data_IF_267187474257
#
_entry.id   IF_267187474257
#
_cell.length_a   1.000
_cell.length_b   1.000
_cell.length_c   1.000
_cell.angle_alpha   90.00
_cell.angle_beta   90.00
_cell.angle_gamma   90.00
#
_symmetry.space_group_name_H-M   'P 1'
#
loop_
_entity.id
_entity.type
_entity.pdbx_description
1 polymer ?
#
# COMPACT_ATOMS: atom_id res chain seq x y z
N UNK A 1 39.95 84.07 85.50
CA UNK A 1 40.68 84.30 86.86
C UNK A 1 39.81 82.36 87.59
N UNK A 2 41.00 82.01 88.24
CA UNK A 2 41.33 80.67 88.98
C UNK A 2 41.45 79.90 88.00
N UNK A 3 42.44 78.92 87.39
CA UNK A 3 43.45 78.48 88.51
C UNK A 3 42.89 77.22 89.41
N UNK A 4 43.66 76.01 89.46
CA UNK A 4 44.74 75.47 89.13
C UNK A 4 44.70 73.77 88.73
N UNK A 5 45.50 73.24 88.24
CA UNK A 5 46.32 72.32 88.35
C UNK A 5 46.16 71.37 89.18
N UNK A 6 47.41 70.32 88.67
CA UNK A 6 48.17 69.62 89.40
C UNK A 6 47.53 67.81 89.34
N UNK A 7 47.87 66.72 88.88
CA UNK A 7 49.49 66.57 88.07
C UNK A 7 49.36 64.82 88.33
N UNK A 8 49.87 63.99 87.35
CA UNK A 8 51.14 62.69 87.70
C UNK A 8 50.33 61.83 88.23
N UNK A 9 50.59 60.38 87.96
CA UNK A 9 51.20 59.70 86.90
C UNK A 9 50.96 58.09 87.38
N UNK A 10 50.63 57.31 86.05
CA UNK A 10 51.16 56.18 86.10
C UNK A 10 50.38 54.93 84.87
N UNK A 11 50.31 55.00 83.53
CA UNK A 11 51.27 54.18 82.46
C UNK A 11 51.05 53.01 82.69
N UNK A 12 49.98 52.72 82.00
CA UNK A 12 50.18 51.73 80.47
C UNK A 12 49.72 50.25 80.85
N UNK A 13 49.09 49.31 80.80
CA UNK A 13 49.05 47.77 80.08
C UNK A 13 47.94 47.44 79.56
N UNK A 14 47.65 48.09 78.28
CA UNK A 14 46.21 47.67 77.80
C UNK A 14 46.31 46.06 77.17
N UNK A 15 45.41 45.39 77.24
CA UNK A 15 44.97 43.64 76.59
C UNK A 15 43.56 44.14 76.43
N UNK A 16 42.81 43.96 75.32
CA UNK A 16 41.67 43.89 74.82
C UNK A 16 40.86 43.11 75.59
N UNK A 17 39.47 43.12 75.70
CA UNK A 17 38.57 42.94 75.78
C UNK A 17 37.68 41.81 74.56
N UNK A 18 37.76 40.86 74.45
CA UNK A 18 36.98 40.30 73.45
C UNK A 18 36.54 38.87 73.57
N UNK A 19 34.90 39.28 73.57
CA UNK A 19 33.76 37.89 73.50
C UNK A 19 34.47 37.15 72.80
N UNK A 20 34.30 35.90 73.22
CA UNK A 20 34.15 34.52 72.10
C UNK A 20 32.67 33.99 72.38
N UNK A 21 31.75 34.53 72.09
CA UNK A 21 30.36 33.11 71.88
C UNK A 21 30.20 32.23 70.84
N UNK A 22 30.80 31.74 70.43
CA UNK A 22 30.61 31.08 69.14
C UNK A 22 29.50 29.71 69.92
N UNK A 23 28.60 29.84 69.38
CA UNK A 23 27.02 28.69 68.79
C UNK A 23 27.67 28.21 67.54
N UNK A 24 28.16 26.58 67.94
CA UNK A 24 28.12 25.76 66.71
C UNK A 24 26.99 26.08 65.54
N UNK A 25 27.14 26.74 64.66
CA UNK A 25 26.24 26.62 63.47
C UNK A 25 26.33 25.51 62.81
N UNK A 26 25.93 24.42 63.08
CA UNK A 26 25.85 23.28 62.65
C UNK A 26 25.49 23.16 61.17
N UNK A 27 26.72 23.16 60.06
CA UNK A 27 26.17 23.06 58.07
C UNK A 27 25.55 21.67 58.32
N UNK A 28 24.24 21.68 58.24
CA UNK A 28 23.82 20.55 57.46
C UNK A 28 24.36 20.98 55.99
N UNK A 29 25.22 19.44 55.46
CA UNK A 29 25.55 18.89 54.12
C UNK A 29 24.23 18.75 53.26
N UNK A 30 23.93 20.33 52.57
CA UNK A 30 22.79 20.40 51.51
C UNK A 30 23.63 19.78 51.06
N UNK A 31 23.07 18.43 50.17
CA UNK A 31 23.72 17.64 48.97
C UNK A 31 23.43 18.90 48.07
N UNK A 32 24.57 18.84 47.09
CA UNK A 32 23.95 19.90 45.65
C UNK A 32 23.51 19.45 45.33
N UNK A 33 21.63 19.43 44.52
CA UNK A 33 21.09 18.81 44.29
C UNK A 33 20.38 19.20 42.75
N UNK A 34 20.84 19.29 41.44
CA UNK A 34 20.78 19.98 40.53
C UNK A 34 18.77 19.49 39.96
N UNK A 35 18.41 20.90 39.78
CA UNK A 35 16.79 20.50 39.79
C UNK A 35 16.72 20.13 38.32
N UNK A 36 15.58 19.23 38.78
CA UNK A 36 15.26 18.99 37.08
C UNK A 36 14.22 18.44 36.83
N UNK A 37 13.47 18.20 35.44
CA UNK A 37 11.86 18.34 34.83
C UNK A 37 12.01 16.40 34.41
N UNK A 38 11.17 15.75 34.80
CA UNK A 38 10.97 14.77 34.72
C UNK A 38 9.53 14.56 33.58
N UNK A 39 9.90 13.38 32.68
CA UNK A 39 8.50 12.99 31.82
C UNK A 39 8.67 11.40 31.61
N UNK A 40 7.40 11.13 32.00
CA UNK A 40 6.94 9.73 31.96
C UNK A 40 7.14 9.28 30.52
N UNK A 41 8.05 7.96 30.28
CA UNK A 41 8.81 7.05 29.32
C UNK A 41 7.13 6.71 28.54
N UNK A 42 6.44 6.63 27.76
CA UNK A 42 5.31 5.75 27.42
C UNK A 42 5.84 5.39 26.29
N UNK A 43 6.00 3.74 26.28
CA UNK A 43 6.01 2.99 24.99
C UNK A 43 5.00 2.96 23.89
N UNK A 44 5.70 3.40 22.73
CA UNK A 44 4.96 3.75 21.53
C UNK A 44 5.13 2.50 20.50
N UNK A 45 4.17 1.46 20.27
CA UNK A 45 3.68 0.94 19.32
C UNK A 45 3.64 1.86 17.97
N UNK A 46 5.02 2.44 17.38
CA UNK A 46 4.63 3.19 16.46
C UNK A 46 4.56 2.31 14.78
N UNK A 47 3.21 1.54 14.61
CA UNK A 47 3.58 1.19 12.94
C UNK A 47 3.62 2.15 12.34
N UNK A 48 4.30 2.73 11.41
CA UNK A 48 4.22 3.68 10.64
C UNK A 48 3.02 3.36 9.36
N UNK A 49 2.42 3.73 9.25
CA UNK A 49 1.02 3.59 8.42
C UNK A 49 2.01 4.36 6.81
N UNK A 50 1.27 2.93 5.85
CA UNK A 50 2.10 3.74 4.58
C UNK A 50 0.52 4.24 4.07
N UNK A 51 0.57 5.24 3.27
CA UNK A 51 -0.12 6.25 2.90
C UNK A 51 -0.17 6.29 1.44
N UNK A 52 -1.26 5.80 0.55
CA UNK A 52 -0.88 5.20 -0.65
C UNK A 52 -2.55 5.55 -1.34
N UNK A 53 -2.49 5.94 -2.79
CA UNK A 53 -3.50 6.51 -3.47
C UNK A 53 -3.52 5.50 -4.94
N UNK A 54 -4.88 5.36 -5.44
CA UNK A 54 -4.39 4.37 -6.16
C UNK A 54 -6.00 4.21 -6.87
N UNK A 55 -6.44 3.29 -7.98
CA UNK A 55 -7.48 3.10 -8.88
C UNK A 55 -8.65 1.53 -8.11
N UNK A 56 -10.14 2.14 -8.17
CA UNK A 56 -10.26 0.72 -8.22
C UNK A 56 -9.89 0.11 -9.53
N UNK A 57 -10.20 -1.27 -9.57
CA UNK A 57 -10.24 -1.87 -10.74
C UNK A 57 -10.90 -3.35 -9.94
N UNK A 58 -11.27 -4.24 -10.76
CA UNK A 58 -11.45 -5.94 -10.34
C UNK A 58 -10.52 -6.50 -10.73
N UNK A 59 -10.20 -7.88 -10.21
CA UNK A 59 -9.29 -8.79 -10.19
C UNK A 59 -9.79 -9.70 -11.91
N UNK A 60 -10.52 -9.43 -12.52
CA UNK A 60 -11.03 -10.00 -13.51
C UNK A 60 -11.41 -9.33 -14.67
N UNK A 61 -10.34 -8.10 -15.07
CA UNK A 61 -10.81 -6.89 -16.50
C UNK A 61 -10.07 -7.97 -17.09
N UNK A 62 -11.11 -8.23 -19.01
CA UNK A 62 -10.64 -8.28 -20.04
C UNK A 62 -10.92 -7.76 -21.03
N UNK A 63 -10.08 -7.98 -21.82
CA UNK A 63 -9.71 -7.38 -23.31
C UNK A 63 -10.42 -8.35 -24.36
N UNK A 64 -11.72 -7.82 -24.75
CA UNK A 64 -12.23 -8.51 -25.78
C UNK A 64 -11.75 -8.25 -27.35
N UNK A 65 -11.60 -9.46 -28.23
CA UNK A 65 -11.69 -8.87 -29.35
C UNK A 65 -11.71 -10.40 -30.05
N UNK A 66 -12.03 -9.06 -31.54
CA UNK A 66 -12.30 -10.63 -32.64
C UNK A 66 -11.57 -11.74 -32.80
N UNK A 67 -11.50 -13.27 -32.82
CA UNK A 67 -10.32 -14.31 -33.60
C UNK A 67 -9.98 -14.08 -34.84
N UNK A 68 -11.19 -13.40 -35.88
CA UNK A 68 -10.34 -13.10 -36.81
C UNK A 68 -10.43 -11.28 -37.19
N UNK A 69 -10.21 -11.15 -38.42
CA UNK A 69 -9.73 -9.65 -38.89
C UNK A 69 -11.11 -9.17 -39.58
N UNK A 70 -11.69 -8.38 -39.29
CA UNK A 70 -12.92 -7.49 -40.58
C UNK A 70 -12.74 -5.73 -40.10
N UNK A 71 -14.16 -5.59 -40.68
CA UNK A 71 -14.52 -4.21 -40.49
C UNK A 71 -15.92 -4.29 -39.25
N UNK A 72 -15.44 -3.64 -38.00
CA UNK A 72 -17.06 -3.73 -37.02
C UNK A 72 -18.02 -2.94 -37.93
N UNK A 73 -19.18 -4.02 -37.87
CA UNK A 73 -20.69 -3.87 -38.38
C UNK A 73 -21.29 -2.92 -37.44
N UNK A 74 -20.61 -3.68 -35.81
CA UNK A 74 -22.17 -3.23 -35.03
C UNK A 74 -21.12 -3.43 -33.48
N UNK A 75 -21.42 -1.89 -32.81
CA UNK A 75 -21.32 -2.42 -31.35
C UNK A 75 -22.54 -1.88 -30.40
N UNK A 76 -23.26 -3.11 -29.78
CA UNK A 76 -24.61 -3.04 -29.27
C UNK A 76 -24.91 -2.83 -27.69
N UNK A 77 -23.48 -2.45 -27.49
CA UNK A 77 -23.25 -1.81 -26.10
C UNK A 77 -22.56 -0.69 -25.90
N UNK A 78 -22.69 0.35 -24.53
CA UNK A 78 -22.18 1.23 -24.36
C UNK A 78 -20.99 1.42 -22.95
N UNK A 79 -20.07 2.36 -22.70
CA UNK A 79 -19.46 1.88 -21.49
C UNK A 79 -20.60 1.98 -20.14
N UNK A 80 -20.31 1.60 -19.36
CA UNK A 80 -21.58 1.44 -18.15
C UNK A 80 -22.32 0.62 -18.20
N UNK A 81 -22.68 -0.24 -19.36
CA UNK A 81 -23.79 -0.79 -19.20
C UNK A 81 -23.17 -2.50 -19.38
N UNK A 82 -24.14 -2.81 -18.39
CA UNK A 82 -24.50 -4.16 -18.00
C UNK A 82 -24.67 -5.38 -18.74
N UNK A 83 -23.86 -6.53 -18.88
CA UNK A 83 -23.91 -7.38 -19.67
C UNK A 83 -24.11 -8.53 -19.01
N UNK A 84 -24.65 -9.61 -19.57
CA UNK A 84 -25.01 -11.11 -18.91
C UNK A 84 -23.93 -12.02 -19.85
N UNK A 85 -23.81 -13.26 -19.53
CA UNK A 85 -22.91 -14.28 -20.09
C UNK A 85 -23.40 -14.90 -21.00
N UNK A 86 -22.49 -14.60 -22.55
CA UNK A 86 -23.13 -15.03 -23.53
C UNK A 86 -24.01 -13.58 -24.64
N UNK A 87 -24.16 -12.41 -23.86
CA UNK A 87 -24.74 -11.62 -24.80
C UNK A 87 -23.97 -10.77 -25.46
N UNK A 88 -24.57 -11.03 -26.89
CA UNK A 88 -23.73 -10.52 -28.14
C UNK A 88 -23.28 -8.32 -27.76
N UNK A 89 -21.98 -8.39 -27.93
CA UNK A 89 -21.09 -7.41 -28.08
C UNK A 89 -21.11 -6.62 -29.11
N UNK A 90 -20.16 -7.17 -30.12
CA UNK A 90 -20.07 -6.60 -30.96
C UNK A 90 -19.91 -7.51 -32.36
N UNK A 91 -20.41 -7.45 -33.33
CA UNK A 91 -20.04 -8.03 -34.81
C UNK A 91 -19.50 -7.23 -36.02
N UNK A 92 -18.62 -7.96 -36.63
CA UNK A 92 -18.11 -8.27 -37.92
C UNK A 92 -18.78 -7.68 -38.85
N UNK A 93 -18.63 -7.18 -40.19
CA UNK A 93 -19.84 -6.74 -41.23
C UNK A 93 -19.12 -8.56 -41.87
N UNK A 94 -20.18 -9.39 -41.75
CA UNK A 94 -20.47 -10.48 -42.18
C UNK A 94 -20.58 -11.15 -43.56
N UNK A 95 -21.17 -9.63 -44.77
CA UNK A 95 -21.10 -9.98 -45.90
C UNK A 95 -19.94 -10.99 -46.01
N UNK A 96 -18.85 -10.81 -46.55
CA UNK A 96 -17.76 -11.86 -46.80
C UNK A 96 -18.29 -13.31 -46.56
N UNK A 97 -17.81 -13.27 -45.01
CA UNK A 97 -17.83 -14.63 -44.23
C UNK A 97 -18.68 -14.96 -44.31
N UNK A 98 -20.32 -14.47 -44.57
CA UNK A 98 -21.29 -15.46 -44.73
C UNK A 98 -21.50 -16.19 -45.90
N UNK A 99 -20.50 -15.67 -47.12
CA UNK A 99 -20.41 -15.98 -48.80
C UNK A 99 -19.19 -17.10 -48.40
N UNK A 100 -18.39 -16.88 -47.54
CA UNK A 100 -17.34 -18.27 -47.45
C UNK A 100 -18.38 -19.17 -46.80
N UNK A 101 -18.65 -18.88 -46.19
CA UNK A 101 -19.36 -20.13 -45.11
C UNK A 101 -20.25 -21.08 -46.54
N UNK A 102 -21.21 -20.40 -47.07
CA UNK A 102 -22.08 -20.78 -48.13
C UNK A 102 -21.25 -21.52 -49.03
N UNK A 103 -20.28 -20.69 -49.97
CA UNK A 103 -19.20 -22.01 -50.76
C UNK A 103 -18.57 -22.96 -49.96
N UNK A 104 -17.89 -22.74 -48.64
CA UNK A 104 -17.37 -24.06 -48.67
C UNK A 104 -18.41 -25.10 -48.13
N UNK A 105 -19.77 -25.05 -47.97
CA UNK A 105 -21.46 -25.54 -47.60
C UNK A 105 -21.48 -26.47 -48.98
N UNK A 106 -21.78 -25.78 -49.86
CA UNK A 106 -21.45 -25.95 -51.43
C UNK A 106 -20.65 -27.13 -51.65
N UNK A 107 -19.42 -26.75 -51.52
CA UNK A 107 -18.85 -27.59 -51.38
C UNK A 107 -18.63 -28.87 -50.79
N UNK A 108 -19.10 -29.07 -49.88
CA UNK A 108 -19.13 -30.38 -48.66
C UNK A 108 -20.39 -30.94 -49.43
N UNK A 109 -21.30 -30.44 -49.58
CA UNK A 109 -22.48 -30.76 -50.35
C UNK A 109 -22.32 -31.29 -51.57
N UNK A 110 -21.60 -30.97 -52.28
CA UNK A 110 -20.97 -31.34 -53.57
C UNK A 110 -20.26 -32.74 -53.25
N UNK A 111 -19.31 -32.77 -52.48
CA UNK A 111 -18.05 -33.64 -52.15
C UNK A 111 -18.94 -35.06 -51.42
N UNK A 112 -19.80 -34.63 -50.85
CA UNK A 112 -21.32 -35.54 -50.76
C UNK A 112 -21.56 -36.83 -51.11
N UNK A 113 -22.48 -35.82 -52.19
CA UNK A 113 -23.17 -36.60 -52.99
C UNK A 113 -22.20 -37.19 -53.84
N UNK A 114 -20.95 -37.20 -54.33
CA UNK A 114 -20.12 -37.84 -55.41
C UNK A 114 -19.37 -38.95 -54.30
N UNK A 115 -19.09 -38.74 -53.16
CA UNK A 115 -18.57 -39.79 -52.78
C UNK A 115 -19.81 -40.95 -52.29
N UNK A 116 -20.95 -40.95 -51.87
CA UNK A 116 -22.27 -41.25 -52.42
C UNK A 116 -22.13 -42.11 -53.18
N UNK A 117 -21.84 -41.46 -54.81
CA UNK A 117 -22.02 -41.92 -55.72
C UNK A 117 -21.13 -42.69 -56.31
N UNK A 118 -19.96 -42.80 -56.00
CA UNK A 118 -18.85 -43.61 -55.82
C UNK A 118 -19.02 -44.92 -55.16
N UNK A 119 -19.29 -44.65 -53.71
CA UNK A 119 -19.60 -46.09 -53.05
C UNK A 119 -20.62 -46.66 -53.75
N UNK A 120 -21.75 -46.33 -53.60
CA UNK A 120 -22.21 -47.16 -54.95
C UNK A 120 -22.20 -47.93 -56.22
N UNK A 121 -21.36 -47.11 -56.60
CA UNK A 121 -20.70 -47.44 -58.14
C UNK A 121 -19.22 -48.59 -57.37
N UNK A 122 -18.40 -48.77 -56.17
CA UNK A 122 -17.69 -49.39 -55.47
C UNK A 122 -18.50 -50.96 -55.28
N UNK A 123 -19.68 -50.73 -54.98
CA UNK A 123 -20.49 -51.97 -54.12
C UNK A 123 -21.06 -52.41 -55.59
N UNK A 124 -21.76 -51.83 -56.68
CA UNK A 124 -22.08 -52.59 -58.09
C UNK A 124 -20.20 -52.56 -58.92
N UNK A 125 -18.61 -52.82 -58.37
CA UNK A 125 -17.68 -53.10 -59.14
C UNK A 125 -17.70 -52.37 -60.33
N UNK A 126 -18.14 -51.48 -60.45
CA UNK A 126 -18.08 -50.65 -61.01
C UNK A 126 -17.30 -49.33 -61.42
N UNK A 127 -16.66 -48.92 -60.02
CA UNK A 127 -15.46 -48.27 -59.99
C UNK A 127 -14.30 -48.81 -58.53
N UNK A 128 -13.10 -48.14 -58.93
CA UNK A 128 -12.06 -48.83 -58.31
C UNK A 128 -12.30 -48.37 -56.51
N UNK A 129 -10.87 -49.37 -55.97
CA UNK A 129 -10.65 -48.41 -54.33
C UNK A 129 -10.32 -47.00 -54.46
N UNK A 130 -9.44 -46.97 -55.17
CA UNK A 130 -8.79 -45.59 -55.31
C UNK A 130 -9.82 -45.11 -55.68
N UNK A 131 -10.38 -45.01 -56.10
CA UNK A 131 -11.85 -44.26 -56.76
C UNK A 131 -12.24 -43.57 -55.69
N UNK A 132 -12.82 -45.02 -54.88
CA UNK A 132 -13.51 -44.78 -53.49
C UNK A 132 -12.66 -44.09 -52.79
N UNK A 133 -11.43 -43.94 -52.22
CA UNK A 133 -10.57 -43.51 -51.51
C UNK A 133 -10.31 -42.20 -51.48
N UNK A 134 -10.32 -41.66 -53.08
CA UNK A 134 -10.53 -40.13 -53.42
C UNK A 134 -11.30 -39.44 -53.47
N UNK A 135 -12.41 -39.81 -53.47
CA UNK A 135 -13.73 -38.87 -53.27
C UNK A 135 -13.94 -39.26 -51.70
N UNK A 136 -13.77 -40.24 -50.80
CA UNK A 136 -13.65 -40.16 -49.18
C UNK A 136 -12.62 -39.09 -48.78
N UNK A 137 -11.51 -39.14 -48.97
CA UNK A 137 -10.38 -37.68 -48.94
C UNK A 137 -11.05 -36.54 -49.53
N UNK A 138 -11.56 -36.18 -50.80
CA UNK A 138 -12.33 -34.92 -51.21
C UNK A 138 -13.65 -34.54 -50.11
N UNK A 139 -14.34 -35.30 -49.91
CA UNK A 139 -15.52 -35.73 -48.75
C UNK A 139 -14.45 -34.87 -47.26
N UNK A 140 -14.01 -35.60 -46.91
CA UNK A 140 -13.11 -34.86 -45.68
C UNK A 140 -12.44 -33.70 -45.56
N UNK A 141 -11.79 -33.61 -46.97
CA UNK A 141 -11.34 -31.64 -46.69
C UNK A 141 -12.10 -31.08 -47.37
N UNK A 142 -13.67 -31.49 -48.04
CA UNK A 142 -14.41 -30.40 -47.98
C UNK A 142 -15.08 -30.17 -46.38
N UNK A 143 -15.27 -30.85 -45.84
CA UNK A 143 -15.97 -31.07 -43.88
C UNK A 143 -14.93 -30.11 -43.37
N UNK A 144 -13.79 -30.58 -43.36
CA UNK A 144 -12.67 -29.99 -42.51
C UNK A 144 -12.50 -28.01 -43.06
N UNK A 145 -12.87 -27.61 -44.64
CA UNK A 145 -12.97 -26.13 -45.28
C UNK A 145 -14.06 -25.63 -44.75
N UNK A 146 -15.52 -26.43 -44.34
CA UNK A 146 -16.44 -26.06 -43.58
C UNK A 146 -16.85 -25.48 -42.54
N UNK A 147 -15.72 -26.47 -41.63
CA UNK A 147 -15.48 -26.33 -40.37
C UNK A 147 -14.92 -25.36 -40.22
N UNK A 148 -13.82 -24.93 -40.48
CA UNK A 148 -12.59 -23.85 -40.51
C UNK A 148 -13.62 -22.27 -40.86
N UNK A 149 -14.49 -22.62 -42.30
CA UNK A 149 -15.08 -21.41 -42.14
C UNK A 149 -16.58 -20.80 -41.48
N UNK A 150 -16.89 -21.74 -40.72
CA UNK A 150 -17.78 -21.89 -39.90
C UNK A 150 -17.62 -21.45 -38.25
N UNK A 151 -16.45 -21.89 -38.51
CA UNK A 151 -15.63 -21.69 -36.98
C UNK A 151 -15.23 -19.69 -36.92
N UNK A 152 -14.97 -19.46 -37.88
CA UNK A 152 -14.13 -18.23 -38.31
C UNK A 152 -15.68 -17.00 -38.38
N UNK A 153 -16.95 -17.92 -39.06
CA UNK A 153 -18.40 -16.96 -38.41
C UNK A 153 -18.46 -16.89 -37.43
N UNK A 154 -18.21 -17.71 -36.70
CA UNK A 154 -18.77 -18.04 -34.60
C UNK A 154 -17.70 -17.04 -34.04
N UNK A 155 -16.74 -16.33 -34.52
CA UNK A 155 -16.12 -15.88 -33.64
C UNK A 155 -15.82 -14.75 -34.76
N UNK A 156 -16.71 -13.99 -35.80
CA UNK A 156 -16.67 -13.11 -36.37
C UNK A 156 -17.54 -11.87 -35.01
N UNK A 157 -17.93 -12.83 -33.89
CA UNK A 157 -19.14 -12.33 -33.11
C UNK A 157 -18.28 -12.01 -31.52
N UNK A 158 -18.59 -10.88 -30.65
CA UNK A 158 -17.61 -10.88 -28.82
C UNK A 158 -18.92 -11.29 -28.60
N UNK A 159 -18.81 -12.05 -27.86
CA UNK A 159 -19.82 -12.60 -26.54
C UNK A 159 -19.50 -11.79 -25.08
N UNK A 160 -19.70 -12.02 -24.51
CA UNK A 160 -19.59 -11.39 -22.64
C UNK A 160 -19.26 -12.88 -22.06
N UNK A 161 -17.62 -13.22 -21.74
CA UNK A 161 -17.46 -14.30 -21.20
C UNK A 161 -18.59 -14.48 -19.56
N UNK A 162 -18.53 -13.41 -18.94
CA UNK A 162 -19.07 -13.61 -18.05
C UNK A 162 -20.23 -12.41 -17.85
N UNK A 163 -21.07 -12.27 -16.52
CA UNK A 163 -21.98 -11.21 -16.15
C UNK A 163 -21.00 -10.11 -15.58
N UNK A 164 -21.32 -8.69 -15.95
CA UNK A 164 -20.18 -7.56 -15.88
C UNK A 164 -20.71 -6.32 -16.36
N UNK A 165 -19.54 -5.35 -16.35
CA UNK A 165 -20.01 -4.36 -17.17
C UNK A 165 -19.06 -3.76 -18.28
N UNK A 166 -19.42 -2.88 -19.38
CA UNK A 166 -18.48 -2.67 -20.40
C UNK A 166 -17.52 -1.17 -19.25
N UNK A 167 -16.39 -1.71 -19.00
CA UNK A 167 -15.63 -0.70 -18.66
C UNK A 167 -14.78 0.52 -19.87
N UNK A 168 -14.84 -0.08 -20.96
CA UNK A 168 -14.25 0.92 -22.22
C UNK A 168 -14.51 0.20 -23.72
N UNK A 169 -14.40 1.08 -24.45
CA UNK A 169 -14.87 0.34 -25.60
C UNK A 169 -13.58 1.50 -26.62
N UNK A 170 -12.64 0.33 -26.98
CA UNK A 170 -11.42 0.64 -27.73
C UNK A 170 -11.06 0.55 -28.93
N UNK A 171 -12.08 0.67 -30.10
CA UNK A 171 -12.27 0.50 -31.40
C UNK A 171 -14.21 1.20 -31.77
N UNK A 172 -14.12 1.37 -32.81
CA UNK A 172 -15.29 2.32 -33.13
C UNK A 172 -16.05 1.41 -34.62
N UNK A 173 -17.31 1.23 -34.42
CA UNK A 173 -18.00 1.25 -35.63
C UNK A 173 -17.64 1.63 -37.26
N UNK A 174 -17.17 0.74 -38.21
CA UNK A 174 -16.79 1.01 -39.30
C UNK A 174 -15.09 0.95 -39.14
N UNK A 175 -14.52 0.78 -38.23
CA UNK A 175 -13.30 0.86 -37.91
C UNK A 175 -12.70 -1.01 -38.62
N UNK A 176 -11.50 -0.78 -39.12
CA UNK A 176 -10.79 -2.48 -39.50
C UNK A 176 -10.24 -2.69 -38.33
N UNK A 177 -10.32 -4.06 -37.94
CA UNK A 177 -9.52 -4.30 -36.93
C UNK A 177 -8.64 -5.24 -37.42
N UNK A 178 -7.83 -5.97 -36.56
CA UNK A 178 -6.58 -7.08 -36.85
C UNK A 178 -7.88 -8.62 -35.99
N UNK A 179 -7.41 -9.76 -36.14
CA UNK A 179 -6.96 -10.99 -35.07
C UNK A 179 -6.43 -10.18 -33.95
N UNK A 180 -6.99 -10.13 -32.69
CA UNK A 180 -6.60 -9.96 -31.37
C UNK A 180 -6.55 -8.01 -30.96
N UNK A 181 -6.70 -7.69 -31.81
CA UNK A 181 -6.98 -6.26 -31.49
C UNK A 181 -8.10 -5.80 -30.89
N UNK A 182 -7.83 -5.44 -29.63
CA UNK A 182 -8.83 -5.00 -28.19
C UNK A 182 -9.77 -4.20 -29.04
N UNK A 183 -10.79 -4.59 -28.78
CA UNK A 183 -12.43 -3.71 -28.87
C UNK A 183 -13.28 -3.03 -27.51
N UNK A 184 -13.45 -3.90 -26.93
CA UNK A 184 -13.64 -3.57 -25.74
C UNK A 184 -13.13 -4.08 -24.19
N UNK A 185 -13.09 -3.75 -23.02
CA UNK A 185 -12.80 -3.79 -21.97
C UNK A 185 -13.74 -4.23 -21.17
N UNK A 186 -14.04 -5.45 -20.55
CA UNK A 186 -15.14 -5.78 -19.68
C UNK A 186 -14.72 -6.26 -17.85
N UNK A 187 -15.68 -6.34 -16.90
CA UNK A 187 -15.02 -6.71 -15.44
C UNK A 187 -16.66 -7.83 -15.00
N UNK A 188 -16.40 -8.55 -14.18
CA UNK A 188 -17.05 -9.21 -13.62
C UNK A 188 -17.64 -8.73 -12.71
N UNK A 189 -18.66 -7.66 -12.93
CA UNK A 189 -19.04 -7.06 -11.99
C UNK A 189 -20.26 -7.72 -11.14
N UNK A 190 -20.40 -8.75 -10.89
CA UNK A 190 -20.91 -9.63 -9.40
C UNK A 190 -20.22 -10.39 -8.97
N UNK A 191 -18.79 -11.29 -9.58
CA UNK A 191 -17.80 -12.51 -8.90
C UNK A 191 -16.58 -11.57 -8.58
N UNK A 192 -16.27 -10.57 -9.44
CA UNK A 192 -14.99 -10.36 -9.48
C UNK A 192 -14.74 -9.37 -7.80
N UNK A 193 -13.71 -9.48 -7.38
CA UNK A 193 -13.28 -8.57 -6.04
C UNK A 193 -12.86 -7.77 -6.28
N UNK A 194 -13.62 -6.47 -5.76
CA UNK A 194 -12.93 -5.50 -5.87
C UNK A 194 -11.67 -5.18 -5.48
N UNK A 195 -11.05 -4.21 -5.68
CA UNK A 195 -9.64 -3.55 -5.54
C UNK A 195 -9.42 -2.50 -6.11
N UNK A 196 -8.33 -1.81 -4.87
CA UNK A 196 -7.24 -1.06 -5.37
C UNK A 196 -6.20 -0.91 -5.56
N UNK A 197 -5.62 -0.57 -6.93
CA UNK A 197 -5.02 -0.50 -7.62
C UNK A 197 -3.94 0.22 -7.32
N UNK A 198 -3.28 0.05 -6.44
CA UNK A 198 -1.82 1.65 -5.84
C UNK A 198 -0.63 1.37 -6.39
N UNK A 199 0.20 2.28 -6.67
CA UNK A 199 1.81 2.69 -7.01
C UNK A 199 2.13 2.95 -5.47
N UNK A 200 3.36 1.96 -5.25
CA UNK A 200 3.54 2.05 -4.03
C UNK A 200 5.79 1.76 -4.34
N UNK A 201 6.85 2.69 -3.99
CA UNK A 201 7.80 2.53 -3.59
C UNK A 201 8.43 1.52 -3.44
N UNK A 202 10.17 1.28 -3.76
CA UNK A 202 10.77 0.30 -2.92
C UNK A 202 10.66 -0.36 -2.14
N UNK A 203 10.70 0.66 -0.84
CA UNK A 203 11.04 0.96 -0.17
C UNK A 203 9.49 0.92 0.83
N UNK A 204 8.70 0.90 0.48
CA UNK A 204 7.15 0.51 0.93
C UNK A 204 7.18 -0.64 0.73
N UNK A 205 7.22 -1.28 -1.13
CA UNK A 205 7.28 -2.62 -1.09
C UNK A 205 8.09 -3.62 -0.26
N UNK A 206 8.83 -3.28 -0.11
CA UNK A 206 9.75 -3.92 1.01
C UNK A 206 9.16 -4.31 2.52
N UNK A 207 8.88 -3.50 3.12
CA UNK A 207 7.42 -3.26 4.51
C UNK A 207 6.02 -3.94 4.01
N UNK A 208 5.59 -3.64 3.02
CA UNK A 208 4.59 -4.57 2.77
C UNK A 208 4.37 -6.06 3.09
N UNK A 209 3.74 -6.19 3.53
CA UNK A 209 3.11 -7.85 3.54
C UNK A 209 1.67 -8.24 2.83
N UNK A 210 1.60 -9.65 2.58
CA UNK A 210 0.40 -9.83 1.97
C UNK A 210 -0.48 -10.11 3.54
N UNK A 211 -1.88 -9.62 3.37
CA UNK A 211 -2.54 -9.63 4.27
C UNK A 211 -2.55 -8.26 5.50
N UNK A 212 -2.09 -7.33 5.18
CA UNK A 212 -1.60 -6.20 5.59
C UNK A 212 -3.11 -5.48 5.76
N UNK A 213 -3.84 -4.68 7.02
CA UNK A 213 -4.87 -4.80 7.01
C UNK A 213 -4.96 -2.68 6.12
N UNK A 214 -5.84 -2.78 5.26
CA UNK A 214 -5.89 -1.00 4.88
C UNK A 214 -7.13 -0.50 4.98
N UNK A 215 -7.30 0.72 5.55
CA UNK A 215 -8.63 1.50 5.68
C UNK A 215 -8.38 2.69 4.30
N UNK A 216 -9.52 2.46 3.47
CA UNK A 216 -9.67 2.83 1.99
C UNK A 216 -11.03 3.74 1.96
N UNK A 217 -10.27 5.29 1.68
CA UNK A 217 -11.27 6.33 1.63
C UNK A 217 -11.47 6.87 0.25
N UNK A 218 -12.32 7.40 -0.43
CA UNK A 218 -12.80 7.87 -1.45
C UNK A 218 -13.66 8.78 -1.85
N UNK A 219 -13.59 9.83 -2.35
CA UNK A 219 -14.52 10.80 -2.83
C UNK A 219 -16.28 10.33 -2.85
N UNK A 220 -15.96 9.48 -3.80
CA UNK A 220 -17.72 8.73 -3.96
C UNK A 220 -18.43 8.25 -3.08
N UNK A 221 -17.80 8.05 -1.79
CA UNK A 221 -18.51 7.41 -0.56
C UNK A 221 -17.92 8.29 0.59
N UNK A 222 -18.14 10.19 0.77
CA UNK A 222 -17.49 10.54 2.11
C UNK A 222 -18.19 10.20 3.31
N UNK A 223 -17.19 10.10 4.07
CA UNK A 223 -17.35 9.83 5.61
C UNK A 223 -17.42 8.60 5.89
N UNK A 224 -17.23 7.50 4.89
CA UNK A 224 -17.17 6.07 4.80
C UNK A 224 -16.18 5.45 4.65
N UNK A 225 -15.29 4.42 5.01
CA UNK A 225 -14.19 3.65 5.64
C UNK A 225 -14.44 2.48 5.04
N UNK A 226 -13.90 1.73 3.64
CA UNK A 226 -13.81 1.02 3.09
C UNK A 226 -12.38 0.01 3.88
N UNK A 227 -13.16 -1.39 4.29
CA UNK A 227 -11.60 -2.17 5.08
C UNK A 227 -10.99 -3.17 3.87
N UNK A 228 -10.07 -3.30 3.90
CA UNK A 228 -9.29 -4.12 2.60
C UNK A 228 -8.14 -4.76 3.12
N UNK A 229 -7.36 -5.39 2.31
CA UNK A 229 -6.53 -6.31 3.17
C UNK A 229 -5.33 -6.30 1.57
N UNK A 230 -4.53 -6.35 1.61
CA UNK A 230 -3.05 -6.68 0.73
C UNK A 230 -3.01 -8.18 0.55
N UNK A 231 -3.91 -8.12 -0.90
CA UNK A 231 -4.16 -9.34 -1.60
C UNK A 231 -3.00 -9.94 -2.37
N UNK A 232 -2.20 -8.98 -3.05
CA UNK A 232 -1.37 -9.07 -4.09
C UNK A 232 -0.13 -8.04 -4.04
N UNK A 233 1.33 -8.09 -4.42
CA UNK A 233 2.29 -7.39 -4.74
C UNK A 233 2.75 -7.60 -5.77
N UNK A 234 3.51 -6.56 -6.93
CA UNK A 234 4.14 -6.72 -8.55
C UNK A 234 5.85 -7.48 -7.85
N UNK A 235 5.99 -8.23 -8.87
CA UNK A 235 7.55 -8.62 -8.58
C UNK A 235 8.22 -8.36 -9.33
N UNK A 236 8.00 -6.40 -10.17
CA UNK A 236 8.30 -5.92 -11.15
C UNK A 236 7.73 -4.66 -10.87
N UNK A 237 8.49 -3.60 -11.59
CA UNK A 237 8.07 -2.20 -11.77
C UNK A 237 7.00 -2.09 -13.05
N UNK A 238 6.11 -0.98 -12.73
CA UNK A 238 5.03 -1.14 -13.87
C UNK A 238 5.89 0.31 -14.78
N UNK A 239 6.22 0.19 -16.07
CA UNK A 239 7.02 0.56 -16.67
C UNK A 239 6.64 2.51 -16.94
N UNK A 240 5.74 2.12 -16.86
CA UNK A 240 5.15 3.79 -17.51
C UNK A 240 4.71 4.84 -16.02
N UNK A 241 4.94 3.85 -15.01
CA UNK A 241 5.04 4.94 -13.96
C UNK A 241 6.15 4.70 -12.78
N UNK A 242 7.19 3.77 -13.00
CA UNK A 242 8.36 3.48 -12.90
C UNK A 242 8.59 3.19 -11.37
N UNK A 243 6.79 2.53 -10.48
CA UNK A 243 6.43 2.12 -9.36
C UNK A 243 6.45 0.78 -9.27
N UNK A 244 6.15 0.33 -8.14
CA UNK A 244 5.91 -1.15 -7.95
C UNK A 244 4.06 -0.77 -7.68
N UNK A 245 3.77 -2.29 -7.68
CA UNK A 245 1.92 -2.16 -7.84
C UNK A 245 1.32 -2.83 -6.60
N UNK A 246 0.87 -2.51 -5.69
CA UNK A 246 -0.02 -3.52 -4.70
C UNK A 246 -1.24 -3.33 -4.75
N UNK A 247 -2.21 -4.35 -4.67
CA UNK A 247 -3.69 -4.43 -4.98
C UNK A 247 -4.15 -4.49 -3.84
N UNK A 248 -5.32 -3.90 -3.01
CA UNK A 248 -5.96 -3.91 -1.69
C UNK A 248 -7.23 -4.32 -1.98
N UNK A 249 -7.63 -5.46 -1.88
CA UNK A 249 -8.93 -6.26 -1.96
C UNK A 249 -9.64 -6.00 -0.95
N UNK A 250 -10.51 -5.71 -1.31
CA UNK A 250 -12.16 -5.00 -0.32
C UNK A 250 -12.49 -6.23 0.42
N UNK A 251 -12.79 -6.07 1.85
CA UNK A 251 -12.80 -7.30 2.55
C UNK A 251 -14.96 -6.99 2.66
N UNK A 252 -15.18 -6.05 2.41
CA UNK A 252 -16.93 -5.66 2.83
C UNK A 252 -17.29 -5.40 1.58
N UNK A 253 -18.99 -5.46 2.05
CA UNK A 253 -19.31 -5.12 0.80
C UNK A 253 -19.43 -3.71 0.04
N UNK A 254 -19.38 -3.91 -1.44
CA UNK A 254 -19.05 -2.75 -2.24
C UNK A 254 -19.52 -1.82 -2.29
N UNK A 255 -19.54 -0.36 -1.83
CA UNK A 255 -20.68 0.84 -1.88
C UNK A 255 -21.05 0.77 -3.26
N UNK A 256 -22.14 0.97 -3.57
CA UNK A 256 -22.76 0.89 -5.14
C UNK A 256 -22.28 2.17 -6.11
N UNK A 257 -22.08 3.17 -4.95
CA UNK A 257 -21.08 4.10 -5.97
C UNK A 257 -19.90 3.93 -6.33
N UNK A 258 -19.14 2.98 -6.14
CA UNK A 258 -17.46 2.88 -6.87
C UNK A 258 -17.72 1.88 -8.34
N UNK A 259 -17.00 3.18 -8.75
CA UNK A 259 -16.67 2.25 -10.25
C UNK A 259 -15.29 2.09 -10.75
N UNK A 260 -15.22 1.37 -11.43
CA UNK A 260 -13.71 1.15 -11.67
C UNK A 260 -13.02 2.10 -12.54
N UNK A 261 -11.60 3.16 -12.31
CA UNK A 261 -11.10 4.13 -12.51
C UNK A 261 -11.58 4.86 -11.60
N UNK A 262 -12.06 4.89 -10.59
CA UNK A 262 -12.25 5.94 -9.70
C UNK A 262 -10.85 5.73 -8.62
N UNK A 263 -10.67 7.04 -8.11
CA UNK A 263 -9.45 6.92 -7.67
C UNK A 263 -10.00 6.73 -5.43
N UNK A 264 -9.04 6.20 -5.13
CA UNK A 264 -9.04 6.07 -3.77
C UNK A 264 -8.04 5.94 -2.66
N UNK A 265 -8.06 6.38 -1.72
CA UNK A 265 -7.01 6.35 -0.84
C UNK A 265 -7.14 5.38 -0.01
N UNK A 266 -5.79 4.97 0.44
CA UNK A 266 -5.40 3.93 1.55
C UNK A 266 -4.67 4.17 2.59
N UNK A 267 -4.79 3.89 3.68
CA UNK A 267 -3.53 4.03 4.97
C UNK A 267 -3.73 2.65 5.40
N UNK A 268 -2.54 1.59 4.89
CA UNK A 268 -2.45 0.05 5.17
C UNK A 268 -1.28 0.46 6.22
N UNK A 269 -1.41 -0.61 6.79
CA UNK A 269 -0.43 -1.20 8.45
C UNK A 269 0.23 -2.53 8.67
N UNK A 270 1.39 -1.68 7.96
CA UNK A 270 2.18 -3.00 8.14
C UNK A 270 2.24 -3.64 9.48
N UNK A 271 1.90 -5.61 9.02
CA UNK A 271 1.54 -6.22 10.05
C UNK A 271 2.99 -6.30 11.01
N UNK A 272 4.77 -6.31 10.02
CA UNK A 272 6.30 -6.06 10.05
C UNK A 272 6.75 -5.39 10.91
N UNK A 273 5.64 -4.43 10.91
CA UNK A 273 6.39 -3.42 12.33
C UNK A 273 5.51 -2.98 13.54
N UNK A 274 4.41 -4.34 13.74
CA UNK A 274 3.96 -4.57 14.79
C UNK A 274 4.98 -5.15 16.37
N UNK A 275 6.08 -5.28 15.36
CA UNK A 275 7.30 -6.10 16.27
C UNK A 275 8.86 -5.32 16.60
N UNK A 276 8.43 -3.98 16.39
CA UNK A 276 9.27 -2.81 17.39
C UNK A 276 8.90 -3.06 18.80
N UNK A 277 9.63 -4.22 19.27
CA UNK A 277 8.97 -3.55 21.13
C UNK A 277 9.34 -2.36 21.65
N UNK A 278 8.12 -1.91 21.79
CA UNK A 278 7.79 -0.64 21.31
C UNK A 278 9.07 0.45 22.05
N UNK A 279 8.84 1.58 20.94
CA UNK A 279 9.65 2.90 20.45
C UNK A 279 9.34 3.83 21.35
N UNK A 280 10.06 4.52 22.26
CA UNK A 280 10.12 5.77 23.17
C UNK A 280 9.82 7.05 22.12
N UNK A 281 9.21 8.09 21.81
CA UNK A 281 8.98 9.27 21.69
C UNK A 281 9.76 10.43 22.48
N UNK A 282 10.54 11.26 22.43
CA UNK A 282 11.39 12.07 23.60
C UNK A 282 11.53 13.51 22.94
N UNK A 283 11.46 14.09 23.65
CA UNK A 283 11.48 15.54 23.06
C UNK A 283 13.10 16.00 22.96
N UNK A 284 12.91 16.88 21.33
CA UNK A 284 14.60 16.79 21.33
C UNK A 284 15.31 17.55 22.33
N UNK A 285 15.20 18.36 22.99
CA UNK A 285 16.34 19.26 24.44
C UNK A 285 16.69 17.83 24.87
N UNK A 286 15.74 16.87 25.24
CA UNK A 286 16.69 15.50 25.87
C UNK A 286 17.36 14.42 25.32
N UNK A 287 17.64 14.58 24.20
CA UNK A 287 19.15 14.05 23.60
C UNK A 287 20.44 15.07 23.80
N UNK A 288 21.72 14.27 24.05
CA UNK A 288 22.85 14.97 24.39
C UNK A 288 23.70 13.85 23.18
N UNK A 289 24.44 14.69 22.40
CA UNK A 289 25.35 14.07 22.17
C UNK A 289 25.02 13.44 20.46
N UNK A 290 23.74 13.67 20.13
CA UNK A 290 23.05 12.97 19.24
C UNK A 290 23.96 12.48 17.84
N UNK A 291 24.38 11.54 17.40
CA UNK A 291 25.35 11.74 15.92
C UNK A 291 23.92 11.59 14.60
N UNK A 292 23.18 11.58 15.27
CA UNK A 292 21.68 11.02 14.04
C UNK A 292 21.34 9.38 14.34
N UNK A 293 22.26 8.69 14.68
CA UNK A 293 22.26 7.19 15.06
C UNK A 293 22.10 6.69 16.23
N UNK A 294 22.59 7.07 16.92
CA UNK A 294 23.24 7.00 18.41
C UNK A 294 23.32 8.54 19.19
N UNK A 295 22.99 8.04 20.70
CA UNK A 295 23.30 9.21 21.42
C UNK A 295 22.80 9.00 23.01
N UNK A 296 22.59 10.36 24.00
CA UNK A 296 22.79 9.84 25.20
C UNK A 296 21.82 10.63 25.92
N UNK A 297 21.04 10.22 26.45
CA UNK A 297 20.04 10.63 27.70
C UNK A 297 20.09 10.33 29.17
N UNK A 298 19.75 10.99 30.00
CA UNK A 298 19.59 11.48 31.62
C UNK A 298 17.69 10.43 31.84
N UNK A 299 18.02 9.46 32.52
CA UNK A 299 17.43 8.83 33.06
C UNK A 299 16.91 9.08 34.37
N UNK A 300 15.81 8.58 35.00
CA UNK A 300 16.11 7.90 36.74
C UNK A 300 14.56 7.33 37.26
N UNK A 301 15.60 6.45 38.15
CA UNK A 301 14.71 4.76 38.43
C UNK A 301 13.88 5.24 39.96
N UNK A 302 15.04 6.04 40.52
CA UNK A 302 14.42 6.21 42.15
C UNK A 302 14.11 7.99 42.59
N UNK A 303 14.02 8.70 41.37
CA UNK A 303 13.55 9.92 41.57
C UNK A 303 14.70 10.84 42.17
N UNK A 304 15.72 10.14 42.38
CA UNK A 304 16.57 11.05 43.34
C UNK A 304 18.46 10.82 42.64
N UNK A 305 18.71 10.10 41.68
CA UNK A 305 19.50 10.09 41.29
C UNK A 305 19.58 10.39 39.44
N UNK A 306 20.68 10.69 38.53
CA UNK A 306 20.70 10.91 37.60
C UNK A 306 21.46 10.16 36.90
N UNK A 307 21.05 9.02 36.08
CA UNK A 307 21.68 7.54 35.22
C UNK A 307 22.25 8.46 33.65
N UNK A 308 23.77 8.54 32.96
CA UNK A 308 23.58 8.54 31.39
C UNK A 308 23.80 7.39 30.82
N UNK A 309 22.54 6.87 29.99
CA UNK A 309 22.63 5.83 29.09
C UNK A 309 22.75 6.52 28.44
N UNK A 310 23.16 5.24 27.09
CA UNK A 310 23.42 5.51 25.77
C UNK A 310 21.90 4.87 25.07
N UNK A 311 21.49 5.93 23.84
CA UNK A 311 20.02 5.20 23.35
C UNK A 311 20.74 5.01 21.84
N UNK A 312 19.43 3.85 21.21
CA UNK A 312 19.66 4.19 19.75
C UNK A 312 18.70 4.79 19.00
N UNK A 313 18.48 5.61 18.09
CA UNK A 313 17.86 6.86 17.34
C UNK A 313 17.77 6.03 16.50
N UNK A 314 16.06 5.85 16.40
CA UNK A 314 15.22 5.15 15.07
C UNK A 314 14.95 6.23 13.97
N UNK A 315 14.36 7.72 14.45
CA UNK A 315 14.57 8.92 13.48
C UNK A 315 13.94 10.20 14.51
N UNK A 316 14.60 10.80 13.50
CA UNK A 316 14.47 12.31 14.24
C UNK A 316 13.63 13.65 13.27
N UNK A 317 12.50 14.17 14.44
CA UNK A 317 11.38 14.82 13.51
C UNK A 317 11.70 15.76 14.09
N UNK A 318 10.80 16.96 13.92
CA UNK A 318 11.01 18.86 13.92
C UNK A 318 10.75 18.98 15.20
N UNK A 319 10.44 18.23 16.21
CA UNK A 319 10.42 18.79 17.47
C UNK A 319 10.91 16.97 18.35
N UNK A 320 10.83 16.18 18.21
CA UNK A 320 10.64 14.83 19.15
C UNK A 320 11.84 13.78 18.10
N UNK A 321 12.11 13.23 19.02
CA UNK A 321 13.00 11.52 18.74
C UNK A 321 12.44 10.64 19.09
N UNK A 322 12.56 9.79 17.86
CA UNK A 322 11.95 8.45 18.21
C UNK A 322 13.27 7.52 18.80
N UNK A 323 13.57 7.04 19.78
CA UNK A 323 14.06 6.04 20.44
C UNK A 323 13.87 4.14 20.26
N UNK A 324 15.00 3.50 19.46
CA UNK A 324 14.37 2.36 19.69
C UNK A 324 15.09 1.48 20.49
N UNK A 325 15.72 1.75 21.27
CA UNK A 325 16.98 0.98 22.19
C UNK A 325 17.29 1.63 23.72
N UNK A 326 17.82 1.51 24.50
CA UNK A 326 18.36 1.96 25.47
C UNK A 326 17.56 2.08 27.00
N UNK A 327 16.10 2.60 26.79
CA UNK A 327 14.69 3.12 27.02
C UNK A 327 14.14 2.08 28.11
N UNK A 328 14.89 1.08 28.05
CA UNK A 328 13.82 -0.18 28.42
C UNK A 328 13.38 -0.83 30.13
N UNK A 329 14.38 -0.21 31.29
CA UNK A 329 14.72 -0.01 32.21
C UNK A 329 14.31 1.55 32.92
N UNK A 330 14.08 2.19 32.11
CA UNK A 330 13.67 3.40 32.65
C UNK A 330 12.55 4.11 33.01
N UNK A 331 12.41 4.21 34.37
CA UNK A 331 11.13 4.86 34.97
C UNK A 331 11.05 6.17 34.53
N UNK A 332 11.62 7.17 34.47
CA UNK A 332 11.27 8.28 33.57
C UNK A 332 12.57 9.04 33.17
N UNK A 333 12.40 9.84 32.12
CA UNK A 333 13.42 10.73 31.33
C UNK A 333 13.38 12.20 31.90
N UNK A 334 14.98 12.55 31.97
CA UNK A 334 14.73 13.81 32.53
C UNK A 334 14.95 14.85 30.82
N UNK A 335 14.14 15.34 30.87
CA UNK A 335 14.00 16.29 29.92
C UNK A 335 14.21 18.37 29.69
N UNK A 336 14.70 18.35 31.30
CA UNK A 336 15.43 19.81 31.64
C UNK A 336 16.64 19.87 32.43
N UNK A 337 17.46 20.50 32.26
CA UNK A 337 18.59 20.44 33.70
C UNK A 337 19.98 19.54 33.40
N UNK A 338 19.50 19.06 31.80
CA UNK A 338 20.62 17.96 31.52
C UNK A 338 21.78 18.69 31.28
N UNK A 339 22.05 19.68 30.84
CA UNK A 339 23.15 20.32 30.75
C UNK A 339 24.20 20.44 32.05
N UNK A 340 23.58 20.28 33.25
CA UNK A 340 24.54 20.18 34.41
C UNK A 340 24.71 18.72 35.13
N UNK A 341 23.90 18.18 34.65
CA UNK A 341 24.39 16.44 34.74
C UNK A 341 25.55 15.84 34.59
N UNK A 342 26.21 15.12 35.11
CA UNK A 342 26.91 13.75 35.23
C UNK A 342 26.29 12.81 35.38
N UNK A 343 27.13 11.87 35.18
CA UNK A 343 26.48 10.12 35.34
C UNK A 343 26.09 10.50 37.08
N UNK A 344 25.17 9.71 38.16
CA UNK A 344 24.77 9.50 39.09
C UNK A 344 25.19 10.75 39.95
N UNK A 345 24.69 11.64 39.12
CA UNK A 345 24.33 13.53 39.93
C UNK A 345 23.01 13.13 40.63
N UNK A 346 22.95 13.70 42.03
CA UNK A 346 21.75 14.03 43.13
C UNK A 346 20.69 15.27 42.33
N UNK A 347 19.68 14.33 41.86
CA UNK A 347 19.11 15.58 41.17
C UNK A 347 17.54 15.92 42.50
N UNK A 348 16.87 17.23 42.16
CA UNK A 348 15.73 17.59 42.67
C UNK A 348 14.77 17.92 42.00
N UNK A 349 13.37 17.19 41.75
CA UNK A 349 12.68 17.25 41.37
C UNK A 349 11.91 18.65 40.62
N UNK A 350 11.74 19.56 39.98
CA UNK A 350 11.14 21.06 39.81
C UNK A 350 9.91 20.57 39.25
N UNK A 351 8.61 20.83 39.64
CA UNK A 351 7.31 20.55 38.93
C UNK A 351 6.92 21.80 38.50
N UNK A 352 6.77 21.74 36.62
CA UNK A 352 5.66 22.23 36.26
C UNK A 352 4.84 21.78 35.40
N UNK A 353 4.36 21.23 35.69
CA UNK A 353 3.23 20.85 34.73
C UNK A 353 2.62 22.14 33.92
N UNK A 354 2.83 21.55 32.55
CA UNK A 354 1.45 21.95 31.51
C UNK A 354 1.63 21.25 30.55
N UNK A 355 0.63 19.82 29.96
CA UNK A 355 0.64 19.24 28.99
C UNK A 355 -0.04 20.55 27.95
N UNK A 356 0.65 20.60 27.22
CA UNK A 356 -0.26 21.30 25.69
C UNK A 356 -0.62 20.33 24.86
N UNK A 357 -1.81 20.33 24.32
CA UNK A 357 -2.27 19.31 23.77
C UNK A 357 -2.24 19.52 22.14
#
# INVERSE_FOLDING_TARGET
MKAFHYVTLLLCASTLFACKNSAPVTHKTDRDTIPVQLMKLDQQNNTTAIAVSGQFTTDDEVLLSFKTGGIINSLLVKEGDAVKKGQLLATLNLTEINAQVQQAQLGQEKAKRDYQRTLNLYKDSVATLEQLQNSKTALQVSQQQFNLVAFNRKYSEIHAPENGFILKKLADVGQQVSSGTAVLQTNGAQNGKWQLKVGISDHEWAQLKLNDHARIETTAAPGQFLEGVVSRKSEGVDAATGTFTAYISLTGKKPQAIAAGMFGKATITPSAHAAHKGTWQIPYEALLDGDGNSGYVFITNDNKTAHKVKVTIAGIEKNTVTISDGLQDASALIISGSAYLTDNSAITIHSSLTAAR
#
